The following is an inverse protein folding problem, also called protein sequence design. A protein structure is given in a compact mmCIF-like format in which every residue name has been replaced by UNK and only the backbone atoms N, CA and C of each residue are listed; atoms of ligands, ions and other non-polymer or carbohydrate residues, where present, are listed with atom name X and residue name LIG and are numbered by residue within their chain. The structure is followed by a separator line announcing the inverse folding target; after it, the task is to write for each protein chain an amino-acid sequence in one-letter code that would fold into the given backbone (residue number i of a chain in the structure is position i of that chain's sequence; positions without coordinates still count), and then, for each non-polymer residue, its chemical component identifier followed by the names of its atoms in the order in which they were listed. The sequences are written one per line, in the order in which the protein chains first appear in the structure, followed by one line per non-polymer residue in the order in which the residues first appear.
data_IF_815445480363
#
_entry.id   IF_815445480363
#
_cell.length_a   1.000
_cell.length_b   1.000
_cell.length_c   1.000
_cell.angle_alpha   90.00
_cell.angle_beta   90.00
_cell.angle_gamma   90.00
#
_symmetry.space_group_name_H-M   'P 1'
#
loop_
_entity.id
_entity.type
_entity.pdbx_description
1 polymer ?
#
# COMPACT_ATOMS: atom_id res chain seq x y z
N UNK A 1 19.51 -10.55 -7.33
CA UNK A 1 18.58 -10.27 -8.09
C UNK A 1 18.20 -9.42 -6.75
N UNK A 2 17.80 -8.49 -7.26
CA UNK A 2 17.04 -7.11 -6.22
C UNK A 2 15.65 -7.41 -6.07
N UNK A 3 15.14 -6.20 -5.59
CA UNK A 3 13.79 -6.65 -4.86
C UNK A 3 12.84 -5.59 -6.14
N UNK A 4 12.30 -6.57 -6.16
CA UNK A 4 10.84 -6.32 -7.57
C UNK A 4 9.72 -5.72 -6.41
N UNK A 5 9.32 -4.66 -7.10
CA UNK A 5 8.16 -4.04 -6.45
C UNK A 5 6.78 -3.97 -7.65
N UNK A 6 5.29 -4.07 -7.01
CA UNK A 6 4.29 -3.97 -7.56
C UNK A 6 3.46 -3.11 -6.97
N UNK A 7 2.29 -2.83 -7.68
CA UNK A 7 1.19 -2.17 -7.48
C UNK A 7 -0.08 -3.23 -7.79
N UNK A 8 -1.37 -3.63 -7.17
CA UNK A 8 -2.12 -4.07 -8.03
C UNK A 8 -3.48 -3.25 -7.13
N UNK A 9 -4.50 -3.64 -7.83
CA UNK A 9 -5.72 -2.85 -7.26
C UNK A 9 -6.59 -3.31 -6.43
N UNK A 10 -6.52 -3.04 -5.68
CA UNK A 10 -7.40 -3.83 -4.29
C UNK A 10 -8.82 -4.10 -4.63
N UNK A 11 -9.45 -3.08 -5.31
CA UNK A 11 -10.97 -3.83 -5.57
C UNK A 11 -11.06 -3.42 -6.90
N UNK A 12 -10.46 -4.69 -7.62
CA UNK A 12 -10.96 -4.88 -9.57
C UNK A 12 -12.29 -4.18 -9.69
N UNK A 13 -13.24 -4.53 -9.26
CA UNK A 13 -14.95 -3.90 -9.39
C UNK A 13 -15.11 -2.79 -9.29
N UNK A 14 -14.39 -1.83 -8.50
CA UNK A 14 -14.59 -0.45 -8.57
C UNK A 14 -13.61 0.39 -9.60
N UNK A 15 -13.53 0.50 -11.06
CA UNK A 15 -13.44 1.06 -11.41
C UNK A 15 -12.68 2.34 -11.35
N UNK A 16 -12.90 2.97 -10.29
CA UNK A 16 -12.51 4.49 -9.94
C UNK A 16 -11.87 4.61 -8.18
N UNK A 17 -11.91 3.39 -7.61
CA UNK A 17 -11.29 2.84 -6.44
C UNK A 17 -9.91 3.20 -6.83
N UNK A 18 -9.34 4.57 -6.33
CA UNK A 18 -7.89 4.95 -6.00
C UNK A 18 -7.31 3.91 -4.96
N UNK A 19 -7.42 2.89 -4.90
CA UNK A 19 -6.78 1.99 -3.80
C UNK A 19 -6.01 0.31 -4.83
N UNK A 20 -4.98 0.51 -3.65
CA UNK A 20 -3.63 0.08 -4.35
C UNK A 20 -3.11 -0.72 -3.35
N UNK A 21 -2.74 -2.10 -3.16
CA UNK A 21 -2.31 -2.86 -2.60
C UNK A 21 -0.83 -3.24 -2.89
N UNK A 22 0.22 -2.82 -2.23
CA UNK A 22 1.92 -2.83 -2.69
C UNK A 22 2.22 -4.13 -2.52
N UNK A 23 2.99 -4.54 -3.04
CA UNK A 23 4.00 -6.01 -3.40
C UNK A 23 5.24 -5.54 -3.56
N UNK A 24 6.50 -6.59 -2.25
CA UNK A 24 7.86 -6.29 -2.51
C UNK A 24 8.08 -8.09 -2.64
N UNK A 25 8.58 -8.47 -4.07
CA UNK A 25 8.79 -9.74 -4.18
C UNK A 25 7.53 -10.61 -4.32
N UNK A 26 6.13 -10.09 -5.15
CA UNK A 26 5.17 -11.13 -4.79
C UNK A 26 4.44 -10.96 -3.07
N UNK A 27 5.03 -10.84 -2.12
CA UNK A 27 4.79 -10.21 -1.11
C UNK A 27 3.57 -8.79 -0.74
N UNK A 28 2.50 -9.26 0.10
CA UNK A 28 1.80 -7.97 0.45
C UNK A 28 2.06 -6.74 1.52
N UNK A 29 3.34 -5.54 1.21
CA UNK A 29 3.80 -4.97 2.61
C UNK A 29 2.62 -3.98 2.76
N UNK A 30 1.98 -3.45 2.20
CA UNK A 30 1.07 -2.24 2.19
C UNK A 30 -0.04 -2.30 1.19
N UNK A 31 -1.03 -0.77 1.77
CA UNK A 31 -1.60 -0.65 0.95
C UNK A 31 -1.50 1.04 0.63
N UNK A 32 -1.96 1.34 -0.26
CA UNK A 32 -2.49 2.74 -0.28
C UNK A 32 -3.47 3.14 -1.32
N UNK A 33 -4.33 4.33 -0.46
CA UNK A 33 -5.88 4.55 -1.18
C UNK A 33 -6.00 6.30 -0.96
N UNK A 34 -6.79 6.88 -1.69
CA UNK A 34 -7.52 8.01 -1.73
C UNK A 34 -8.28 8.02 -0.34
N UNK A 35 -8.01 9.18 0.32
CA UNK A 35 -9.03 9.22 1.34
C UNK A 35 -10.00 10.29 1.10
N UNK A 36 -10.91 9.83 0.44
CA UNK A 36 -12.27 10.77 0.12
C UNK A 36 -13.45 11.43 1.28
N UNK A 37 -13.20 10.26 2.64
CA UNK A 37 -13.81 10.82 3.92
C UNK A 37 -13.82 12.08 4.82
N UNK A 38 -12.85 12.48 4.09
CA UNK A 38 -12.04 14.11 4.71
C UNK A 38 -12.98 14.79 3.85
N UNK A 39 -14.31 15.48 3.90
CA UNK A 39 -14.75 15.97 3.89
C UNK A 39 -14.47 18.07 3.50
N UNK A 40 -13.37 18.05 4.06
CA UNK A 40 -12.70 19.82 4.33
C UNK A 40 -11.16 19.47 4.34
N UNK A 41 -10.48 18.57 3.32
CA UNK A 41 -8.98 18.56 3.39
C UNK A 41 -9.00 18.27 1.50
N UNK A 42 -7.70 18.99 1.02
CA UNK A 42 -7.75 18.67 0.15
C UNK A 42 -7.59 16.58 -0.03
N UNK A 43 -7.84 16.51 -1.33
CA UNK A 43 -7.37 15.11 -1.83
C UNK A 43 -6.15 14.34 -0.80
N UNK A 44 -6.05 13.53 0.09
CA UNK A 44 -5.31 13.00 0.65
C UNK A 44 -4.76 11.86 0.14
N UNK A 45 -3.42 11.02 -0.20
CA UNK A 45 -3.34 9.65 -0.28
C UNK A 45 -2.85 8.96 1.36
N UNK A 46 -3.48 8.09 2.06
CA UNK A 46 -3.42 7.70 3.07
C UNK A 46 -2.37 6.45 2.47
N UNK A 47 -1.55 6.05 3.31
CA UNK A 47 -0.57 4.96 3.08
C UNK A 47 -0.54 4.19 4.58
N UNK A 48 -0.19 2.58 4.68
CA UNK A 48 0.21 2.00 5.19
C UNK A 48 0.96 0.65 4.97
N UNK A 49 2.01 -0.10 6.21
CA UNK A 49 2.66 -0.78 5.88
C UNK A 49 2.32 -1.91 6.84
N UNK A 50 2.73 -3.27 6.73
CA UNK A 50 2.51 -4.15 7.37
C UNK A 50 3.54 -4.74 8.17
N UNK A 51 3.96 -4.08 9.25
CA UNK A 51 5.65 -3.90 9.71
C UNK A 51 4.99 -4.23 11.23
N UNK A 52 6.13 -4.32 11.84
CA UNK A 52 6.53 -4.22 13.54
C UNK A 52 7.25 -3.54 14.06
N UNK A 53 7.17 -2.06 14.41
CA UNK A 53 5.68 -1.82 14.67
C UNK A 53 5.00 -0.88 13.44
N UNK A 54 3.84 -1.07 13.34
CA UNK A 54 2.78 -0.84 12.16
C UNK A 54 2.95 0.52 12.05
N UNK A 55 3.33 1.12 10.78
CA UNK A 55 3.15 2.37 10.37
C UNK A 55 2.46 3.09 9.38
N UNK A 56 1.79 4.10 9.46
CA UNK A 56 0.34 4.48 8.38
C UNK A 56 0.42 5.72 8.69
N UNK A 57 0.69 6.84 7.46
CA UNK A 57 0.17 8.36 7.46
C UNK A 57 -0.55 8.40 6.27
N UNK A 58 -0.45 9.96 5.78
CA UNK A 58 -0.72 10.66 4.50
C UNK A 58 -0.20 11.39 3.69
N UNK A 59 0.01 10.94 2.90
CA UNK A 59 0.66 12.20 1.94
C UNK A 59 0.33 12.80 1.12
N UNK A 60 0.24 13.68 0.40
CA UNK A 60 -0.21 14.62 -0.85
C UNK A 60 -0.53 14.20 -2.64
N UNK A 61 0.59 13.27 -2.67
CA UNK A 61 0.05 12.00 -3.76
C UNK A 61 0.64 10.89 -4.00
N UNK A 62 0.18 10.30 -4.53
CA UNK A 62 0.45 8.75 -4.78
C UNK A 62 1.57 8.18 -4.68
N UNK A 63 2.66 9.37 -5.58
CA UNK A 63 3.98 9.06 -5.54
C UNK A 63 4.47 9.13 -4.38
N UNK A 64 4.13 9.88 -3.31
CA UNK A 64 4.53 10.23 -1.94
C UNK A 64 4.32 8.98 -1.21
N UNK A 65 3.15 8.88 -1.38
CA UNK A 65 2.48 7.03 -0.30
C UNK A 65 3.06 5.84 -1.10
N UNK A 66 3.71 5.87 -1.98
CA UNK A 66 4.50 4.71 -2.44
C UNK A 66 5.74 4.62 -2.17
N UNK A 67 6.44 5.70 -1.81
CA UNK A 67 7.59 6.41 -1.23
C UNK A 67 8.05 5.68 -0.34
N UNK A 68 7.27 6.23 0.79
CA UNK A 68 6.83 6.26 1.64
C UNK A 68 6.39 4.51 2.50
N UNK A 69 5.62 3.75 1.67
CA UNK A 69 5.60 2.29 1.75
C UNK A 69 6.83 1.49 1.52
N UNK A 70 7.64 1.84 0.36
CA UNK A 70 9.32 1.42 0.37
C UNK A 70 9.94 1.82 1.16
N UNK A 71 10.38 3.34 1.97
CA UNK A 71 11.10 3.46 2.68
C UNK A 71 11.08 2.56 3.91
N UNK A 72 9.70 1.94 4.39
CA UNK A 72 9.55 1.48 6.06
C UNK A 72 8.62 0.04 5.60
N UNK A 73 8.95 0.03 4.55
CA UNK A 73 8.83 -1.81 4.19
C UNK A 73 9.98 -2.44 4.77
N UNK A 74 9.84 -3.42 5.80
CA UNK A 74 10.56 -4.37 6.19
C UNK A 74 10.31 -6.08 6.32
N UNK A 75 10.76 -6.77 6.54
CA UNK A 75 10.85 -7.55 6.84
C UNK A 75 10.21 -8.59 8.68
N UNK A 76 10.02 -7.47 9.17
CA UNK A 76 9.43 -7.73 10.71
C UNK A 76 7.67 -7.24 10.40
N UNK A 77 7.21 -9.04 10.75
CA UNK A 77 5.75 -8.70 10.53
C UNK A 77 4.89 -9.14 11.27
N UNK A 78 5.54 -9.82 12.72
CA UNK A 78 5.13 -10.19 13.79
C UNK A 78 3.96 -11.68 13.02
N UNK A 79 3.98 -11.91 12.05
CA UNK A 79 3.34 -12.76 11.17
C UNK A 79 3.42 -13.29 9.92
N UNK A 80 3.48 -14.51 9.29
CA UNK A 80 3.62 -15.18 8.28
C UNK A 80 3.21 -13.95 7.18
N UNK A 81 4.27 -13.39 6.37
CA UNK A 81 3.60 -12.72 5.33
C UNK A 81 2.88 -13.17 4.70
N UNK A 82 1.83 -12.51 4.04
CA UNK A 82 0.41 -12.49 2.82
C UNK A 82 0.88 -12.37 1.59
N UNK A 83 0.62 -13.52 0.72
CA UNK A 83 0.93 -12.87 -0.60
C UNK A 83 -0.18 -12.74 -1.45
N UNK A 84 0.10 -11.97 -2.31
CA UNK A 84 -1.04 -11.70 -3.33
C UNK A 84 -1.49 -12.79 -4.01
N UNK A 85 -2.53 -13.61 -3.51
CA UNK A 85 -2.75 -14.62 -4.78
C UNK A 85 -3.12 -13.86 -6.23
N UNK A 86 -2.24 -14.30 -6.97
CA UNK A 86 -2.44 -13.98 -8.65
C UNK A 86 -3.85 -15.11 -8.85
N UNK A 87 -4.25 -14.40 -9.44
CA UNK A 87 -5.62 -15.23 -10.14
C UNK A 87 -5.55 -16.24 -10.58
N UNK A 88 -5.84 -17.86 -9.91
CA UNK A 88 -6.22 -18.90 -10.58
C UNK A 88 -6.89 -19.12 -11.41
#
# INVERSE_FOLDING_TARGET
MGDWWARVQTFAEIESADDWTVLRNGLVVGRVFKDVTQHNRAETWRWSVITVPPANRYAETLAQALDEVRARASDKWGHPPYSWKTLA
#
